data_IF_780341009548
#
_entry.id   IF_780341009548
#
_cell.length_a   1.000
_cell.length_b   1.000
_cell.length_c   1.000
_cell.angle_alpha   90.00
_cell.angle_beta   90.00
_cell.angle_gamma   90.00
#
_symmetry.space_group_name_H-M   'P 1'
#
loop_
_entity.id
_entity.type
_entity.pdbx_description
1 polymer ?
#
# COMPACT_ATOMS: atom_id res chain seq x y z
N UNK A 1 5.49 12.86 -6.79
CA UNK A 1 6.77 12.98 -6.43
C UNK A 1 6.68 10.85 -5.71
N UNK A 2 6.39 10.66 -4.79
CA UNK A 2 6.73 9.36 -4.07
C UNK A 2 5.96 8.08 -5.26
N UNK A 3 4.60 8.50 -5.03
CA UNK A 3 3.70 7.76 -6.27
C UNK A 3 4.65 7.67 -7.70
N UNK A 4 5.11 8.56 -7.87
CA UNK A 4 5.48 8.77 -9.62
C UNK A 4 7.07 8.09 -9.55
N UNK A 5 7.70 8.20 -8.79
CA UNK A 5 8.79 7.45 -8.73
C UNK A 5 8.82 6.36 -8.06
N UNK A 6 7.96 5.73 -7.67
CA UNK A 6 7.61 4.04 -8.00
C UNK A 6 7.35 3.45 -9.03
N UNK A 7 6.35 4.32 -9.43
CA UNK A 7 5.97 4.20 -11.23
C UNK A 7 6.96 3.74 -12.40
N UNK A 8 7.93 4.90 -11.93
CA UNK A 8 8.77 5.16 -12.92
C UNK A 8 9.84 4.30 -12.68
N UNK A 9 10.21 3.23 -11.50
CA UNK A 9 10.75 2.26 -11.94
C UNK A 9 10.09 0.68 -12.50
N UNK A 10 8.81 0.81 -12.72
CA UNK A 10 8.07 -0.25 -13.69
C UNK A 10 7.89 0.08 -14.82
N UNK A 11 7.77 -0.95 -15.83
CA UNK A 11 7.39 -1.17 -16.57
C UNK A 11 5.50 -0.67 -16.72
N UNK A 12 4.70 0.50 -17.35
CA UNK A 12 3.28 0.15 -17.47
C UNK A 12 2.78 -1.27 -17.14
N UNK A 13 3.11 -1.87 -18.06
CA UNK A 13 2.55 -3.88 -18.10
C UNK A 13 2.56 -4.64 -17.04
N UNK A 14 3.81 -4.05 -15.88
CA UNK A 14 4.14 -4.70 -14.91
C UNK A 14 3.05 -4.15 -13.69
N UNK A 15 2.82 -2.98 -13.98
CA UNK A 15 1.80 -2.10 -12.73
C UNK A 15 0.93 -2.84 -11.76
N UNK A 16 -0.08 -3.54 -12.43
CA UNK A 16 -0.84 -4.17 -12.07
C UNK A 16 -0.61 -5.95 -11.36
N UNK A 17 0.55 -6.44 -11.59
CA UNK A 17 1.24 -7.53 -11.27
C UNK A 17 2.23 -7.16 -10.19
N UNK A 18 2.23 -6.36 -9.94
CA UNK A 18 3.28 -5.75 -9.01
C UNK A 18 2.93 -5.59 -7.52
N UNK A 19 3.51 -6.54 -6.47
CA UNK A 19 2.37 -6.11 -5.07
C UNK A 19 3.44 -5.16 -4.14
N UNK A 20 2.18 -4.03 -3.67
CA UNK A 20 3.05 -3.06 -3.28
C UNK A 20 2.15 -2.82 -1.52
N UNK A 21 3.46 -2.75 -0.66
CA UNK A 21 2.74 -2.90 0.95
C UNK A 21 2.99 -1.15 1.26
N UNK A 22 2.10 -0.26 1.21
CA UNK A 22 2.18 1.11 1.58
C UNK A 22 2.59 0.88 3.41
N UNK A 23 3.41 0.98 3.66
CA UNK A 23 4.05 1.33 5.34
C UNK A 23 3.65 2.59 5.67
N UNK A 24 2.90 2.83 6.94
CA UNK A 24 2.48 4.37 7.20
C UNK A 24 1.57 4.72 6.27
N UNK A 25 0.39 4.14 6.00
CA UNK A 25 -0.77 4.19 4.88
C UNK A 25 -1.68 5.60 5.41
N UNK A 26 -1.59 5.74 6.20
CA UNK A 26 -2.35 6.76 7.05
C UNK A 26 -3.59 7.19 6.64
N UNK A 27 -4.35 7.78 5.45
CA UNK A 27 -5.48 7.89 4.70
C UNK A 27 -5.69 7.90 3.43
N UNK A 28 -4.09 6.99 3.01
CA UNK A 28 -4.31 6.71 1.48
C UNK A 28 -3.89 7.50 0.41
N UNK A 29 -3.45 8.60 0.62
CA UNK A 29 -2.91 9.67 -0.53
C UNK A 29 -1.95 9.35 -1.70
N UNK A 30 -0.93 7.98 -1.00
CA UNK A 30 -0.49 7.42 -1.75
C UNK A 30 -0.57 6.17 -2.79
N UNK A 31 -1.50 5.59 -2.48
CA UNK A 31 -2.46 4.19 -2.91
C UNK A 31 -3.18 5.24 -3.76
N UNK A 32 -3.78 6.44 -3.62
CA UNK A 32 -4.68 6.66 -4.52
C UNK A 32 -3.77 7.26 -5.84
N UNK A 33 -2.62 7.46 -5.78
CA UNK A 33 -1.52 8.25 -6.67
C UNK A 33 -1.43 6.65 -7.50
N UNK A 34 -0.94 6.18 -6.72
CA UNK A 34 -0.51 4.86 -7.64
C UNK A 34 -1.38 4.21 -8.25
N UNK A 35 -2.69 4.05 -8.08
CA UNK A 35 -3.97 3.54 -8.55
C UNK A 35 -3.93 4.57 -10.06
N UNK A 36 -3.72 5.80 -10.00
CA UNK A 36 -3.58 6.15 -11.35
C UNK A 36 -2.62 5.72 -12.82
N UNK A 37 -1.45 4.68 -11.95
CA UNK A 37 -0.05 4.53 -12.78
C UNK A 37 -0.31 2.65 -12.87
N UNK A 38 -1.95 2.71 -12.53
CA UNK A 38 -2.35 1.10 -12.85
C UNK A 38 -1.68 -0.28 -11.57
N UNK A 39 -1.48 0.39 -10.75
CA UNK A 39 -1.23 -0.48 -9.42
C UNK A 39 -2.34 -0.77 -8.79
N UNK A 40 -2.74 -2.14 -8.73
CA UNK A 40 -4.03 -2.67 -8.53
C UNK A 40 -3.76 -3.71 -6.77
N UNK A 41 -2.59 -4.11 -7.06
CA UNK A 41 -2.37 -4.92 -5.49
C UNK A 41 -1.45 -4.18 -4.58
N UNK A 42 -2.21 -3.36 -4.17
CA UNK A 42 -1.78 -2.49 -2.54
C UNK A 42 -2.62 -2.73 -1.72
N UNK A 43 -1.82 -3.23 -0.85
CA UNK A 43 -2.02 -3.65 0.49
C UNK A 43 -1.08 -2.34 1.85
N UNK A 44 -2.16 -2.25 2.88
CA UNK A 44 -1.97 -0.95 3.46
C UNK A 44 -1.58 -1.54 5.21
N UNK A 45 -0.64 -0.96 5.68
CA UNK A 45 -0.09 -0.80 6.84
C UNK A 45 0.08 0.24 7.63
N UNK A 46 -1.20 0.51 8.58
CA UNK A 46 -1.21 1.59 9.76
C UNK A 46 -1.69 1.35 11.19
N UNK A 47 -0.90 1.56 11.91
CA UNK A 47 -0.99 1.68 13.34
C UNK A 47 -2.31 2.62 13.70
N UNK A 48 -2.71 3.54 13.50
CA UNK A 48 -3.19 4.41 13.58
C UNK A 48 -5.26 3.67 12.94
N UNK A 49 -5.93 3.30 13.76
CA UNK A 49 -7.11 2.77 13.52
C UNK A 49 -7.94 3.73 13.06
N UNK A 50 -8.18 5.09 13.31
CA UNK A 50 -8.65 5.57 12.75
C UNK A 50 -8.18 6.42 11.76
N UNK A 51 -6.61 6.63 11.12
CA UNK A 51 -6.60 6.96 9.81
C UNK A 51 -6.81 5.99 9.00
N UNK A 52 -6.49 4.38 9.25
CA UNK A 52 -7.03 3.31 8.71
C UNK A 52 -8.27 2.98 8.18
N UNK A 53 -9.29 3.43 9.20
CA UNK A 53 -10.61 3.66 8.81
C UNK A 53 -11.20 4.85 7.71
N UNK A 54 -10.43 5.72 7.93
CA UNK A 54 -10.70 7.07 6.85
C UNK A 54 -10.05 6.11 5.53
N UNK A 55 -8.77 5.65 5.13
CA UNK A 55 -8.46 5.15 4.13
C UNK A 55 -9.02 3.87 3.66
N UNK A 56 -9.92 2.78 4.46
CA UNK A 56 -10.93 2.10 4.06
C UNK A 56 -12.29 2.35 3.51
N UNK A 57 -12.82 3.85 3.55
CA UNK A 57 -14.03 4.34 2.92
C UNK A 57 -13.61 5.17 1.37
N UNK A 58 -12.28 4.67 1.31
CA UNK A 58 -12.00 5.10 -0.37
C UNK A 58 -11.66 3.83 -1.00
N UNK A 59 -11.62 3.03 -0.70
CA UNK A 59 -11.50 1.63 -0.92
C UNK A 59 -10.27 1.15 -2.02
N UNK A 60 -9.30 1.39 -1.45
CA UNK A 60 -7.87 1.70 -2.18
C UNK A 60 -6.85 0.92 -2.10
N UNK A 61 -7.17 -0.32 -1.12
CA UNK A 61 -6.31 -1.98 -0.66
C UNK A 61 -7.27 -2.87 -0.54
N UNK A 62 -6.12 -3.76 -1.39
CA UNK A 62 -6.93 -5.18 -0.98
C UNK A 62 -6.69 -5.85 0.22
N UNK A 63 -5.62 -5.69 1.13
CA UNK A 63 -5.74 -5.79 2.81
C UNK A 63 -5.45 -4.74 3.62
N UNK A 64 -6.04 -4.76 5.04
CA UNK A 64 -5.43 -3.42 6.12
C UNK A 64 -4.79 -4.53 7.03
N UNK A 65 -3.94 -4.14 7.32
CA UNK A 65 -3.29 -4.75 8.38
C UNK A 65 -2.86 -3.45 9.55
N UNK A 66 -3.59 -3.07 10.82
CA UNK A 66 -3.84 -2.45 11.96
C UNK A 66 -2.56 -3.28 12.89
N UNK A 67 -1.02 -2.29 12.79
CA UNK A 67 -0.05 -2.81 13.37
C UNK A 67 1.05 -2.23 13.20
N UNK A 68 1.95 -2.02 14.14
CA UNK A 68 2.94 -1.24 14.59
C UNK A 68 4.09 -2.06 13.48
N UNK A 69 5.28 -1.15 12.95
CA UNK A 69 6.27 -1.75 12.32
C UNK A 69 7.43 -2.32 13.20
N UNK A 70 7.55 -3.51 13.49
CA UNK A 70 8.88 -4.02 14.95
C UNK A 70 9.62 -4.72 14.08
N UNK A 71 10.86 -5.06 14.55
CA UNK A 71 11.69 -5.84 14.05
C UNK A 71 11.14 -7.46 14.36
N UNK A 72 10.36 -7.60 14.74
CA UNK A 72 9.25 -9.04 14.81
C UNK A 72 8.43 -9.31 13.14
N UNK A 73 8.64 -10.18 12.54
CA UNK A 73 7.46 -10.39 11.89
C UNK A 73 6.47 -10.28 12.06
N UNK A 74 5.87 -9.31 10.76
CA UNK A 74 4.19 -9.40 11.01
C UNK A 74 3.28 -10.88 10.33
N UNK A 75 2.52 -11.17 11.88
CA UNK A 75 1.57 -12.05 11.65
C UNK A 75 0.61 -12.05 10.08
N UNK A 76 0.83 -12.99 9.03
CA UNK A 76 -0.13 -12.62 7.91
C UNK A 76 0.19 -11.95 6.83
N UNK A 77 1.54 -11.23 7.00
CA UNK A 77 2.20 -10.55 5.79
C UNK A 77 3.30 -11.21 5.52
N UNK A 78 3.07 -11.69 4.03
CA UNK A 78 4.17 -12.20 3.34
C UNK A 78 4.94 -11.33 2.77
N UNK A 79 6.57 -11.87 2.70
CA UNK A 79 7.54 -11.44 2.50
C UNK A 79 7.63 -11.43 0.90
N UNK A 80 7.23 -10.96 -0.26
CA UNK A 80 7.19 -10.85 -1.52
C UNK A 80 6.07 -9.01 -1.82
N UNK A 81 6.10 -8.28 -1.45
CA UNK A 81 6.29 -6.96 -1.56
C UNK A 81 7.46 -6.30 -2.36
N UNK A 82 7.51 -4.91 -2.78
CA UNK A 82 8.29 -4.37 -3.60
C UNK A 82 8.50 -3.02 -2.48
#
# INVERSE_FOLDING_TARGET
MTAETVASLFDISACDNTEILDIGAGTGLVATQLRKYGFSKIDALEPSIGMLNLARKRNLYRNYYNCYLTSDAIPDVKDTYV
#
